data_IF_687136861030
#
_entry.id   IF_687136861030
#
_cell.length_a   1.000
_cell.length_b   1.000
_cell.length_c   1.000
_cell.angle_alpha   90.00
_cell.angle_beta   90.00
_cell.angle_gamma   90.00
#
_symmetry.space_group_name_H-M   'P 1'
#
loop_
_entity.id
_entity.type
_entity.pdbx_description
1 polymer ?
#
# COMPACT_ATOMS: atom_id res chain seq x y z
N UNK A 1 -1.81 5.87 15.05
CA UNK A 1 -0.74 7.00 14.04
C UNK A 1 -0.89 5.67 12.82
N UNK A 2 -1.08 6.83 11.95
CA UNK A 2 -0.76 6.41 10.41
C UNK A 2 0.95 6.66 10.13
N UNK A 3 1.03 5.58 8.74
CA UNK A 3 2.86 5.83 8.28
C UNK A 3 1.77 5.72 6.81
N UNK A 4 2.82 6.61 5.98
CA UNK A 4 3.31 6.77 4.85
C UNK A 4 4.07 5.79 3.96
N UNK A 5 3.80 5.07 3.22
CA UNK A 5 4.63 4.39 2.33
C UNK A 5 5.03 4.89 0.65
N UNK A 6 5.92 5.07 0.34
CA UNK A 6 6.04 5.31 -0.91
C UNK A 6 6.67 4.46 -1.74
N UNK A 7 5.34 3.97 -2.76
CA UNK A 7 6.19 2.78 -3.89
C UNK A 7 7.35 2.75 -4.45
N UNK A 8 8.02 1.58 -4.22
CA UNK A 8 9.18 1.40 -4.72
C UNK A 8 9.15 0.42 -5.75
N UNK A 9 10.39 0.35 -6.81
CA UNK A 9 10.26 -0.26 -8.10
C UNK A 9 10.17 -1.97 -7.72
N UNK A 10 9.16 -2.58 -8.56
CA UNK A 10 9.16 -3.94 -8.09
C UNK A 10 8.27 -4.44 -6.61
N UNK A 11 7.55 -2.74 -5.94
CA UNK A 11 6.88 -3.63 -5.39
C UNK A 11 5.10 -4.00 -5.52
N UNK A 12 4.74 -4.87 -5.13
CA UNK A 12 3.41 -4.66 -4.97
C UNK A 12 2.35 -4.43 -3.99
N UNK A 13 1.27 -4.41 -3.85
CA UNK A 13 0.41 -4.17 -2.35
C UNK A 13 0.66 -5.28 -1.68
N UNK A 14 0.82 -6.54 -2.03
CA UNK A 14 0.74 -7.60 -1.03
C UNK A 14 2.18 -7.78 -0.40
N UNK A 15 3.28 -7.41 -1.31
CA UNK A 15 4.62 -6.99 -0.85
C UNK A 15 4.61 -5.90 0.60
N UNK A 16 4.33 -4.72 0.10
CA UNK A 16 3.63 -3.64 1.11
C UNK A 16 2.86 -4.35 2.24
N UNK A 17 1.93 -5.14 2.33
CA UNK A 17 1.01 -5.66 2.95
C UNK A 17 1.93 -6.46 4.33
N UNK A 18 2.83 -6.88 3.26
CA UNK A 18 3.66 -8.20 4.07
C UNK A 18 4.61 -7.76 5.12
N UNK A 19 4.99 -6.22 4.46
CA UNK A 19 6.53 -5.86 5.10
C UNK A 19 5.91 -5.11 6.22
N UNK A 20 4.82 -4.58 5.96
CA UNK A 20 4.04 -3.80 7.13
C UNK A 20 2.70 -4.43 8.35
N UNK A 21 3.07 -6.02 7.94
CA UNK A 21 2.28 -6.74 8.93
C UNK A 21 0.79 -6.40 8.67
N UNK A 22 0.15 -5.77 7.62
CA UNK A 22 -1.41 -5.73 7.14
C UNK A 22 -1.73 -6.38 6.46
N UNK A 23 -2.76 -5.79 5.72
CA UNK A 23 -3.64 -6.61 4.44
C UNK A 23 -3.47 -5.86 3.18
N UNK A 24 -3.60 -6.31 2.12
CA UNK A 24 -4.20 -5.63 1.10
C UNK A 24 -5.52 -4.84 1.06
N UNK A 25 -6.39 -5.63 1.46
CA UNK A 25 -7.74 -5.12 1.84
C UNK A 25 -7.52 -3.78 2.28
N UNK A 26 -7.18 -4.12 3.65
CA UNK A 26 -6.88 -2.81 4.70
C UNK A 26 -6.40 -0.85 4.26
N UNK A 27 -4.92 -1.65 2.89
CA UNK A 27 -4.75 -1.12 2.53
C UNK A 27 -5.81 -0.22 1.35
N UNK A 28 -6.05 -0.74 0.72
CA UNK A 28 -7.18 -0.41 -0.55
C UNK A 28 -8.26 0.38 0.05
N UNK A 29 -8.77 -0.46 0.98
CA UNK A 29 -9.75 0.77 2.28
C UNK A 29 -9.01 1.87 3.08
N UNK A 30 -8.06 2.18 4.14
CA UNK A 30 -7.58 3.51 4.22
C UNK A 30 -7.13 4.25 2.56
N UNK A 31 -6.89 3.66 1.65
CA UNK A 31 -6.63 4.37 0.51
C UNK A 31 -7.41 4.87 -0.46
N UNK A 32 -8.79 4.19 -0.53
CA UNK A 32 -10.04 4.28 -0.96
C UNK A 32 -9.55 3.69 -2.55
N UNK A 33 -8.65 2.75 -2.85
CA UNK A 33 -8.38 2.08 -3.98
C UNK A 33 -8.94 1.66 -4.24
N UNK A 34 -9.63 1.35 -5.78
CA UNK A 34 -10.66 0.54 -6.47
C UNK A 34 -9.84 -0.96 -7.08
N UNK A 35 -8.58 -0.72 -7.11
CA UNK A 35 -7.81 -2.15 -7.87
C UNK A 35 -6.41 -2.09 -7.43
N UNK A 36 -5.67 -3.10 -7.31
CA UNK A 36 -4.33 -3.49 -6.92
C UNK A 36 -3.64 -2.81 -7.84
N UNK A 37 -3.92 -2.11 -9.01
CA UNK A 37 -2.59 -1.81 -9.60
C UNK A 37 -1.76 -0.08 -8.93
N UNK A 38 -1.09 -0.38 -8.69
CA UNK A 38 -0.07 1.30 -7.72
C UNK A 38 1.29 1.64 -8.66
N UNK A 39 1.45 2.50 -8.48
CA UNK A 39 2.73 3.33 -9.66
C UNK A 39 3.64 3.36 -8.46
N UNK A 40 4.81 3.58 -9.63
CA UNK A 40 6.44 3.71 -8.37
C UNK A 40 5.99 5.03 -8.04
N UNK A 41 6.51 5.50 -6.89
CA UNK A 41 6.20 6.90 -6.17
C UNK A 41 5.05 7.45 -5.82
N UNK A 42 4.03 6.13 -5.76
CA UNK A 42 3.03 6.74 -5.38
C UNK A 42 2.96 6.89 -3.68
N UNK A 43 2.13 7.29 -2.93
CA UNK A 43 2.36 7.50 -1.63
C UNK A 43 1.22 6.66 -1.15
N UNK A 44 1.19 5.63 0.06
CA UNK A 44 -0.03 5.13 0.40
C UNK A 44 0.24 4.84 1.92
N UNK A 45 -1.00 5.30 2.39
CA UNK A 45 -1.50 5.54 3.91
C UNK A 45 -1.57 3.79 4.48
N UNK A 46 -0.73 3.69 5.57
CA UNK A 46 -0.28 2.29 5.81
C UNK A 46 -1.32 2.19 7.80
N UNK A 47 -2.04 1.38 7.61
CA UNK A 47 -2.93 1.55 8.78
C UNK A 47 -2.07 0.80 9.97
#
# INVERSE_FOLDING_TARGET
KVRIHEVQKGESLSVIAQKNKTTVSAIKAYNKLTSDNIRIGQKLIIP
#
